data_IF_232847769338
#
_entry.id   IF_232847769338
#
_cell.length_a   1.000
_cell.length_b   1.000
_cell.length_c   1.000
_cell.angle_alpha   90.00
_cell.angle_beta   90.00
_cell.angle_gamma   90.00
#
_symmetry.space_group_name_H-M   'P 1'
#
loop_
_entity.id
_entity.type
_entity.pdbx_description
1 polymer ?
#
# COMPACT_ATOMS: atom_id res chain seq x y z
N UNK A 1 27.51 9.78 9.23
CA UNK A 1 26.73 8.68 10.49
C UNK A 1 26.02 9.28 10.89
N UNK A 2 25.02 10.08 11.57
CA UNK A 2 23.72 11.00 11.85
C UNK A 2 23.51 11.17 10.71
N UNK A 3 23.89 11.90 9.37
CA UNK A 3 23.36 13.10 8.16
C UNK A 3 22.40 11.63 7.55
N UNK A 4 22.87 10.42 7.48
CA UNK A 4 22.04 8.94 6.58
C UNK A 4 21.20 8.54 7.51
N UNK A 5 21.45 8.88 9.33
CA UNK A 5 20.04 8.41 9.95
C UNK A 5 19.06 9.33 9.76
N UNK A 6 19.18 10.60 9.46
CA UNK A 6 18.43 11.52 9.77
C UNK A 6 17.16 11.21 8.66
N UNK A 7 17.92 11.61 7.77
CA UNK A 7 17.69 11.66 6.48
C UNK A 7 16.66 10.11 5.51
N UNK A 8 16.97 9.01 6.64
CA UNK A 8 15.91 8.06 6.72
C UNK A 8 15.03 7.92 7.34
N UNK A 9 14.98 8.80 8.24
CA UNK A 9 13.51 8.57 9.49
C UNK A 9 13.21 10.10 8.47
N UNK A 10 13.27 10.82 7.52
CA UNK A 10 12.50 11.94 7.28
C UNK A 10 12.02 11.36 5.96
N UNK A 11 12.43 10.42 5.39
CA UNK A 11 12.21 9.91 3.91
C UNK A 11 10.80 8.44 4.77
N UNK A 12 11.11 8.23 5.74
CA UNK A 12 9.86 7.20 6.29
C UNK A 12 8.75 8.26 7.07
N UNK A 13 8.91 9.17 7.45
CA UNK A 13 8.03 9.99 7.51
C UNK A 13 6.78 10.24 6.08
N UNK A 14 7.73 10.49 5.61
CA UNK A 14 7.15 11.25 4.31
C UNK A 14 6.73 10.23 3.26
N UNK A 15 6.68 8.83 3.50
CA UNK A 15 6.35 7.50 3.31
C UNK A 15 5.29 7.13 3.53
N UNK A 16 5.22 7.67 5.36
CA UNK A 16 4.21 7.36 5.78
C UNK A 16 3.25 8.60 5.64
N UNK A 17 3.31 9.61 5.57
CA UNK A 17 2.62 10.33 4.96
C UNK A 17 1.46 10.61 3.68
N UNK A 18 2.20 10.37 2.57
CA UNK A 18 2.07 9.53 1.43
C UNK A 18 1.30 8.56 1.75
N UNK A 19 1.25 7.32 1.87
CA UNK A 19 -0.02 6.29 2.36
C UNK A 19 -1.10 7.00 2.67
N UNK A 20 -0.96 7.74 3.72
CA UNK A 20 -2.47 8.06 4.66
C UNK A 20 -2.79 8.94 3.29
N UNK A 21 -2.20 9.70 2.92
CA UNK A 21 -2.74 10.82 2.18
C UNK A 21 -3.34 10.86 0.81
N UNK A 22 -2.85 9.01 -0.18
CA UNK A 22 -3.47 8.71 -1.40
C UNK A 22 -5.10 8.51 -0.91
N UNK A 23 -6.24 9.18 -1.80
CA UNK A 23 -7.33 8.78 -1.37
C UNK A 23 -7.54 7.72 -2.61
N UNK A 24 -6.82 7.71 -3.51
CA UNK A 24 -7.43 6.99 -4.99
C UNK A 24 -6.87 5.46 -4.83
N UNK A 25 -8.13 4.80 -4.55
CA UNK A 25 -7.21 3.51 -4.53
C UNK A 25 -6.39 2.86 -5.30
N UNK A 26 -6.73 2.92 -7.01
CA UNK A 26 -5.83 2.15 -7.15
C UNK A 26 -4.11 2.65 -7.37
N UNK A 27 -4.12 3.91 -6.91
CA UNK A 27 -2.67 4.51 -6.76
C UNK A 27 -2.34 3.81 -4.98
N UNK A 28 -3.39 3.76 -4.28
CA UNK A 28 -2.42 3.42 -3.00
C UNK A 28 -2.15 1.92 -3.46
N UNK A 29 -2.57 1.28 -3.96
CA UNK A 29 -2.12 -0.37 -4.33
C UNK A 29 -0.78 -0.80 -4.91
N UNK A 30 -0.67 0.30 -5.97
CA UNK A 30 0.18 0.68 -6.54
C UNK A 30 1.43 1.00 -5.85
N UNK A 31 1.27 1.98 -5.29
CA UNK A 31 2.42 1.67 -3.89
C UNK A 31 2.69 1.55 -3.03
N UNK A 32 1.70 0.60 -2.31
CA UNK A 32 1.78 -0.47 -1.51
C UNK A 32 2.69 -1.70 -2.09
N UNK A 33 2.08 -2.06 -3.60
CA UNK A 33 3.47 -3.02 -4.72
C UNK A 33 4.51 -2.66 -4.77
N UNK A 34 5.07 -0.77 -4.87
CA UNK A 34 6.02 -0.56 -5.04
C UNK A 34 7.04 -0.70 -3.43
N UNK A 35 6.91 -0.73 -2.74
CA UNK A 35 7.23 -0.64 -1.05
C UNK A 35 7.47 -1.79 -0.57
N UNK A 36 6.57 -3.34 -1.17
CA UNK A 36 6.93 -4.39 -1.27
C UNK A 36 8.05 -5.09 -2.59
N UNK A 37 8.22 -4.45 -3.47
CA UNK A 37 8.79 -5.02 -4.07
C UNK A 37 10.25 -4.20 -4.06
N UNK A 38 10.62 -2.59 -3.27
CA UNK A 38 11.34 -2.27 -2.90
C UNK A 38 11.88 -3.41 -1.55
N UNK A 39 11.12 -3.83 -0.62
CA UNK A 39 11.59 -4.52 0.40
C UNK A 39 11.92 -4.04 1.55
N UNK A 40 10.63 -3.04 1.74
CA UNK A 40 10.74 -1.85 3.14
C UNK A 40 9.18 -1.48 3.50
N UNK A 41 7.97 -2.40 2.76
CA UNK A 41 7.13 -2.51 3.57
C UNK A 41 6.82 -2.61 4.58
N UNK A 42 7.52 -3.54 5.03
CA UNK A 42 8.01 -3.94 6.93
C UNK A 42 7.79 -3.08 7.86
N UNK A 43 8.46 -1.64 7.17
CA UNK A 43 8.22 -0.48 8.19
C UNK A 43 6.96 0.58 8.06
N UNK A 44 6.23 -0.04 7.34
CA UNK A 44 4.72 0.64 7.60
C UNK A 44 3.26 -0.41 6.97
N UNK A 45 3.80 -1.49 7.67
CA UNK A 45 2.63 -2.41 7.91
C UNK A 45 1.24 -2.12 8.68
N UNK A 46 1.24 -1.33 9.83
CA UNK A 46 -0.26 -0.70 9.87
C UNK A 46 -0.56 0.23 9.10
N UNK A 47 -0.34 1.09 8.72
CA UNK A 47 -0.79 2.05 7.25
C UNK A 47 -1.00 1.40 6.28
N UNK A 48 -0.44 0.41 5.57
CA UNK A 48 -0.72 -0.21 4.65
C UNK A 48 -1.98 -1.38 5.15
N UNK A 49 -1.73 -1.89 6.23
CA UNK A 49 -3.40 -2.74 6.53
C UNK A 49 -4.16 -1.65 6.96
N UNK A 50 -4.41 -1.23 7.21
CA UNK A 50 -5.71 0.34 7.54
C UNK A 50 -5.91 0.28 5.63
N UNK A 51 -4.82 0.93 5.33
CA UNK A 51 -5.72 1.06 3.40
C UNK A 51 -6.16 -0.12 2.75
N UNK A 52 -5.78 -1.30 3.19
CA UNK A 52 -6.42 -2.70 2.86
C UNK A 52 -8.00 -2.99 3.13
N UNK A 53 -8.08 -2.14 4.45
CA UNK A 53 -8.91 -2.92 5.21
C UNK A 53 -10.22 -2.06 5.03
N UNK A 54 -9.98 -0.74 3.66
CA UNK A 54 -11.14 0.50 3.25
C UNK A 54 -11.13 0.14 1.78
N UNK A 55 -10.14 -0.66 0.94
CA UNK A 55 -10.07 -1.47 -0.55
C UNK A 55 -10.60 -2.53 0.02
N UNK A 56 -10.73 -3.41 0.62
CA UNK A 56 -11.49 -4.62 1.09
C UNK A 56 -12.81 -4.67 1.04
N UNK A 57 -13.49 -3.64 1.47
CA UNK A 57 -14.86 -3.40 1.18
C UNK A 57 -14.98 -2.56 0.10
N UNK A 58 -14.26 -2.22 -0.74
CA UNK A 58 -14.69 -1.01 -1.59
C UNK A 58 -15.56 -1.83 -2.85
N UNK A 59 -16.32 -1.35 -3.72
CA UNK A 59 -16.72 -1.93 -5.10
C UNK A 59 -16.70 -1.60 -5.94
N UNK A 60 -16.04 -0.62 -6.21
CA UNK A 60 -16.09 0.75 -7.11
C UNK A 60 -14.45 0.72 -7.12
N UNK A 61 -13.94 1.32 -8.82
CA UNK A 61 -12.40 1.42 -8.90
C UNK A 61 -11.81 0.81 -9.35
N UNK A 62 -12.03 -0.70 -9.73
CA UNK A 62 -11.44 -1.49 -10.07
C UNK A 62 -11.99 -2.71 -11.13
N UNK A 63 -12.80 -1.93 -12.09
CA UNK A 63 -13.52 -2.02 -13.23
C UNK A 63 -12.58 -2.83 -14.14
N UNK A 64 -11.55 -2.23 -14.31
CA UNK A 64 -10.21 -2.94 -15.61
C UNK A 64 -9.66 -3.85 -15.27
N UNK A 65 -8.85 -4.70 -16.02
CA UNK A 65 -8.36 -6.12 -15.43
C UNK A 65 -6.82 -5.53 -14.74
N UNK A 66 -6.52 -4.52 -14.86
CA UNK A 66 -5.31 -4.55 -13.87
C UNK A 66 -5.07 -4.13 -13.09
N UNK A 67 -6.22 -3.06 -12.71
CA UNK A 67 -6.76 -2.88 -11.63
C UNK A 67 -7.25 -4.16 -10.49
N UNK A 68 -8.06 -4.79 -11.38
CA UNK A 68 -8.75 -5.84 -10.63
C UNK A 68 -7.90 -7.20 -10.19
N UNK A 69 -6.92 -7.39 -10.98
CA UNK A 69 -5.86 -8.24 -10.64
C UNK A 69 -4.98 -7.74 -9.59
N UNK A 70 -4.23 -6.72 -9.56
CA UNK A 70 -3.40 -5.95 -8.24
C UNK A 70 -4.06 -6.27 -7.36
N UNK A 71 -5.57 -5.84 -7.77
CA UNK A 71 -6.19 -6.13 -5.64
C UNK A 71 -6.35 -6.98 -5.44
N UNK A 72 -6.75 -7.99 -6.78
CA UNK A 72 -6.81 -9.72 -5.94
C UNK A 72 -5.45 -9.99 -5.38
N UNK A 73 -4.41 -9.82 -5.92
CA UNK A 73 -3.29 -10.47 -5.76
C UNK A 73 -2.68 -9.77 -4.33
N UNK A 74 -2.70 -8.52 -4.17
CA UNK A 74 -2.53 -7.61 -2.81
C UNK A 74 -3.26 -8.48 -1.66
N UNK A 75 -4.70 -8.24 -2.01
CA UNK A 75 -5.62 -8.31 -0.92
C UNK A 75 -5.49 -9.93 -0.23
N UNK A 76 -4.86 -11.34 -1.78
CA UNK A 76 -4.70 -12.44 -0.78
C UNK A 76 -3.35 -12.45 -0.34
N UNK A 77 -2.35 -11.39 -0.30
CA UNK A 77 -1.06 -11.59 0.05
C UNK A 77 -1.05 -10.96 1.69
N UNK A 78 -1.76 -10.11 1.99
CA UNK A 78 -2.03 -9.77 3.34
C UNK A 78 -3.13 -10.32 4.10
N UNK A 79 -4.01 -11.86 3.14
CA UNK A 79 -4.45 -12.43 3.83
C UNK A 79 -6.51 -12.08 3.93
N UNK A 80 -6.62 -11.32 3.72
CA UNK A 80 -7.89 -10.99 2.64
C UNK A 80 -8.47 -11.93 2.41
N UNK A 81 -9.63 -12.46 2.30
CA UNK A 81 -10.89 -13.60 1.75
C UNK A 81 -11.27 -12.77 0.46
N UNK A 82 -10.74 -12.67 -0.71
CA UNK A 82 -11.48 -12.38 -2.04
C UNK A 82 -11.79 -13.71 -2.75
N UNK A 83 -12.99 -13.49 -3.38
CA UNK A 83 -13.59 -14.11 -4.19
C UNK A 83 -12.75 -13.57 -5.75
N UNK A 84 -12.51 -14.65 -6.58
CA UNK A 84 -12.08 -14.82 -7.35
C UNK A 84 -13.31 -14.09 -8.80
#
# INVERSE_FOLDING_TARGET
IETQRTRVEELRREVRQIITSTGEQVAQLELIDSLERLGVAYHFESEIRRSLDVISTSTRGFEDMYSSSLRFRTLRQYGYNVSA
#
